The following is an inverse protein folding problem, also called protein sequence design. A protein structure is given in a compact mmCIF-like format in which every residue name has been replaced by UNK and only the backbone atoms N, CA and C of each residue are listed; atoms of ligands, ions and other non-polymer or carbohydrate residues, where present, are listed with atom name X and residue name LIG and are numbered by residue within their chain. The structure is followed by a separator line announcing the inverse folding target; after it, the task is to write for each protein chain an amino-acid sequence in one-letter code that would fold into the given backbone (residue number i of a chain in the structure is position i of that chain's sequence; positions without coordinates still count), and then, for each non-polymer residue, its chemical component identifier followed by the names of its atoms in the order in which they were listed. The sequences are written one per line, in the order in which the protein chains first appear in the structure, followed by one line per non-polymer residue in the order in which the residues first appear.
data_IF_487921293363
#
_entry.id   IF_487921293363
#
_cell.length_a   1.000
_cell.length_b   1.000
_cell.length_c   1.000
_cell.angle_alpha   90.00
_cell.angle_beta   90.00
_cell.angle_gamma   90.00
#
_symmetry.space_group_name_H-M   'P 1'
#
loop_
_entity.id
_entity.type
_entity.pdbx_description
1 polymer ?
#
# COMPACT_ATOMS: atom_id res chain seq x y z
N UNK A 1 -28.49 79.34 -74.09
CA UNK A 1 -27.43 78.87 -73.48
C UNK A 1 -27.60 77.80 -72.65
N UNK A 2 -26.83 76.58 -73.16
CA UNK A 2 -27.38 75.18 -72.12
C UNK A 2 -26.61 74.92 -71.02
N UNK A 3 -26.90 75.09 -70.05
CA UNK A 3 -26.32 74.12 -68.73
C UNK A 3 -25.44 72.71 -69.08
N UNK A 4 -24.86 72.42 -69.01
CA UNK A 4 -23.61 71.41 -68.87
C UNK A 4 -23.85 70.95 -67.59
N UNK A 5 -23.22 69.16 -67.15
CA UNK A 5 -23.10 68.71 -65.97
C UNK A 5 -22.65 69.30 -65.19
N UNK A 6 -21.54 69.64 -65.74
CA UNK A 6 -20.49 70.49 -64.72
C UNK A 6 -20.81 71.69 -64.69
N UNK A 7 -22.57 72.40 -64.71
CA UNK A 7 -22.84 73.98 -64.40
C UNK A 7 -22.15 74.89 -65.39
N UNK A 8 -21.46 74.47 -66.24
CA UNK A 8 -20.47 75.05 -67.18
C UNK A 8 -21.85 75.55 -68.14
N UNK A 9 -22.07 76.67 -68.67
CA UNK A 9 -23.22 77.27 -69.64
C UNK A 9 -22.43 77.06 -71.11
N UNK A 10 -22.76 76.38 -71.84
CA UNK A 10 -22.47 76.44 -73.23
C UNK A 10 -23.07 77.23 -74.30
N UNK A 11 -22.22 78.51 -74.84
CA UNK A 11 -22.77 79.60 -75.62
C UNK A 11 -23.16 78.64 -76.94
N UNK A 12 -23.93 79.20 -77.49
CA UNK A 12 -24.52 78.97 -78.72
C UNK A 12 -24.68 80.40 -79.81
N UNK A 13 -24.54 79.85 -80.75
CA UNK A 13 -24.44 81.15 -82.16
C UNK A 13 -25.94 81.83 -81.86
N UNK A 14 -26.87 81.29 -81.36
CA UNK A 14 -28.15 82.34 -81.06
C UNK A 14 -28.35 82.68 -79.82
N UNK A 15 -26.95 82.84 -78.98
CA UNK A 15 -27.28 83.17 -77.57
C UNK A 15 -26.61 84.46 -77.44
N UNK A 16 -27.34 85.55 -76.86
CA UNK A 16 -26.97 86.48 -76.06
C UNK A 16 -25.45 86.81 -75.18
N UNK A 17 -24.09 85.93 -75.79
CA UNK A 17 -23.57 85.74 -74.51
C UNK A 17 -23.06 87.12 -73.60
N UNK A 18 -22.97 87.35 -72.34
CA UNK A 18 -22.36 88.99 -71.96
C UNK A 18 -21.69 88.50 -71.38
N UNK A 19 -20.65 89.20 -70.56
CA UNK A 19 -19.53 89.27 -69.31
C UNK A 19 -19.60 88.52 -68.38
N UNK A 20 -20.66 88.51 -67.59
CA UNK A 20 -21.26 87.90 -66.73
C UNK A 20 -21.46 85.93 -67.24
N UNK A 21 -21.83 86.15 -68.48
CA UNK A 21 -21.73 84.29 -68.79
C UNK A 21 -20.39 83.61 -68.92
N UNK A 22 -19.66 84.86 -69.18
CA UNK A 22 -17.81 84.18 -69.11
C UNK A 22 -17.67 84.36 -67.90
N UNK A 23 -17.58 85.41 -67.31
CA UNK A 23 -17.31 84.95 -65.91
C UNK A 23 -17.77 83.91 -64.95
N UNK A 24 -18.92 83.58 -64.92
CA UNK A 24 -19.49 82.65 -64.19
C UNK A 24 -19.11 81.09 -64.52
N UNK A 25 -18.94 81.08 -65.86
CA UNK A 25 -17.88 79.79 -66.18
C UNK A 25 -16.48 79.66 -66.04
N UNK A 26 -15.92 80.83 -65.56
CA UNK A 26 -14.40 80.84 -65.38
C UNK A 26 -14.28 80.20 -64.14
N UNK A 27 -15.44 80.97 -63.17
CA UNK A 27 -15.52 81.16 -61.71
C UNK A 27 -15.23 79.14 -61.68
N UNK A 28 -16.83 78.91 -62.50
CA UNK A 28 -16.87 77.07 -62.24
C UNK A 28 -15.71 76.33 -62.56
N UNK A 29 -15.29 76.85 -63.57
CA UNK A 29 -14.33 76.28 -64.05
C UNK A 29 -13.00 76.28 -63.14
N UNK A 30 -12.32 77.10 -62.80
CA UNK A 30 -11.66 77.66 -61.68
C UNK A 30 -11.97 76.17 -60.19
N UNK A 31 -13.22 76.07 -59.97
CA UNK A 31 -13.68 75.56 -58.55
C UNK A 31 -13.41 73.95 -58.78
N UNK A 32 -13.52 73.47 -60.24
CA UNK A 32 -13.61 72.17 -60.82
C UNK A 32 -12.24 71.55 -60.87
N UNK A 33 -11.15 72.80 -61.13
CA UNK A 33 -9.93 72.38 -61.65
C UNK A 33 -9.40 72.56 -60.05
N UNK A 34 -9.49 73.37 -59.08
CA UNK A 34 -9.56 72.85 -57.58
C UNK A 34 -9.91 71.90 -57.04
N UNK A 35 -11.09 71.28 -57.39
CA UNK A 35 -11.47 70.02 -57.17
C UNK A 35 -10.95 68.86 -57.32
N UNK A 36 -10.57 68.90 -59.03
CA UNK A 36 -9.78 67.79 -59.38
C UNK A 36 -8.05 67.56 -59.09
N UNK A 37 -7.62 69.26 -58.24
CA UNK A 37 -6.06 69.10 -58.52
C UNK A 37 -6.55 68.29 -56.31
N UNK A 38 -7.57 68.76 -56.25
CA UNK A 38 -7.06 67.81 -54.32
C UNK A 38 -7.66 66.23 -54.49
N UNK A 39 -8.10 65.88 -55.53
CA UNK A 39 -8.27 64.92 -55.92
C UNK A 39 -7.31 63.69 -55.97
N UNK A 40 -6.06 64.50 -57.00
CA UNK A 40 -4.95 64.06 -57.78
C UNK A 40 -3.97 64.43 -56.37
N UNK A 41 -4.32 65.25 -55.46
CA UNK A 41 -3.53 64.89 -54.38
C UNK A 41 -3.64 63.68 -53.35
N UNK A 42 -5.22 63.46 -53.35
CA UNK A 42 -5.59 62.23 -52.47
C UNK A 42 -5.02 60.86 -53.42
N UNK A 43 -4.75 60.80 -54.56
CA UNK A 43 -4.77 59.67 -55.43
C UNK A 43 -3.21 59.60 -55.42
N UNK A 44 -2.47 60.54 -55.42
CA UNK A 44 -1.00 60.26 -55.06
C UNK A 44 -0.39 60.11 -53.75
N UNK A 45 -0.90 60.33 -52.76
CA UNK A 45 -0.78 59.81 -51.39
C UNK A 45 -1.39 58.55 -51.38
N UNK A 46 -2.63 57.68 -51.76
CA UNK A 46 -2.65 56.47 -51.72
C UNK A 46 -1.42 55.83 -52.81
N UNK A 47 -1.31 56.18 -53.89
CA UNK A 47 -0.17 55.40 -54.24
C UNK A 47 1.08 55.35 -53.91
N UNK A 48 1.24 56.69 -53.24
CA UNK A 48 3.10 56.59 -52.00
C UNK A 48 2.70 55.39 -50.99
N UNK A 49 1.51 55.22 -50.35
CA UNK A 49 0.94 54.43 -49.25
C UNK A 49 0.88 53.12 -49.98
N UNK A 50 0.53 52.78 -50.85
CA UNK A 50 0.08 51.36 -51.74
C UNK A 50 1.93 50.87 -52.28
N UNK A 51 2.91 51.64 -52.45
CA UNK A 51 3.69 51.79 -52.54
C UNK A 51 4.93 51.17 -51.56
N UNK A 52 4.42 51.53 -50.57
CA UNK A 52 5.11 51.56 -49.51
C UNK A 52 4.87 49.77 -48.66
N UNK A 53 3.24 49.89 -48.97
CA UNK A 53 3.05 48.21 -48.76
C UNK A 53 2.98 47.09 -49.35
N UNK A 54 3.95 47.21 -51.20
CA UNK A 54 4.85 46.28 -51.38
C UNK A 54 5.56 45.43 -50.85
N UNK A 55 5.14 44.40 -50.60
CA UNK A 55 5.84 43.07 -49.65
C UNK A 55 7.64 43.12 -49.86
N UNK A 56 7.83 43.37 -50.79
CA UNK A 56 9.23 43.82 -50.86
C UNK A 56 10.42 43.71 -49.50
N UNK A 57 9.95 43.01 -48.55
CA UNK A 57 10.84 42.99 -47.27
C UNK A 57 9.95 44.44 -46.48
N UNK A 58 9.28 45.38 -46.62
CA UNK A 58 9.16 46.55 -46.27
C UNK A 58 8.84 46.27 -44.69
N UNK A 59 9.59 47.39 -43.59
CA UNK A 59 9.22 47.38 -42.33
C UNK A 59 7.94 47.77 -41.74
N UNK A 60 6.76 47.85 -42.42
CA UNK A 60 5.76 47.98 -42.45
C UNK A 60 5.17 46.43 -40.99
N UNK A 61 5.73 45.69 -41.33
CA UNK A 61 4.62 44.46 -39.95
C UNK A 61 6.42 44.41 -39.43
N UNK A 62 5.91 44.79 -38.00
CA UNK A 62 7.15 44.31 -37.15
C UNK A 62 7.23 42.65 -37.46
N UNK A 63 8.75 42.37 -36.94
CA UNK A 63 8.85 40.61 -36.10
C UNK A 63 7.53 40.66 -35.27
N UNK A 64 7.46 39.03 -35.40
CA UNK A 64 6.27 38.83 -34.30
C UNK A 64 6.98 38.60 -33.33
N UNK A 65 6.45 38.95 -32.27
CA UNK A 65 6.74 38.68 -30.46
C UNK A 65 5.97 36.88 -30.13
N UNK A 66 6.36 36.92 -28.47
CA UNK A 66 5.52 36.16 -27.92
C UNK A 66 4.01 36.78 -27.45
N UNK A 67 3.93 37.94 -27.53
CA UNK A 67 2.41 38.74 -27.13
C UNK A 67 1.70 39.51 -28.47
N UNK A 68 2.32 39.67 -29.74
CA UNK A 68 1.70 40.08 -30.80
C UNK A 68 2.23 39.15 -32.21
N UNK A 69 1.13 39.40 -32.97
CA UNK A 69 1.38 38.57 -34.56
C UNK A 69 2.46 39.58 -35.21
N UNK A 70 3.11 39.33 -35.77
CA UNK A 70 4.42 39.92 -36.78
C UNK A 70 5.07 38.99 -37.94
N UNK A 71 5.95 39.40 -38.69
CA UNK A 71 6.65 38.63 -39.32
C UNK A 71 7.42 37.80 -39.03
N UNK A 72 7.49 36.54 -39.48
CA UNK A 72 8.97 35.25 -39.44
C UNK A 72 9.98 36.30 -39.41
N UNK A 73 11.34 36.07 -38.47
CA UNK A 73 12.31 35.97 -38.51
C UNK A 73 13.51 35.52 -39.25
N UNK A 74 14.41 35.73 -40.54
CA UNK A 74 15.37 35.05 -41.27
C UNK A 74 15.52 34.17 -40.11
N UNK A 75 16.51 34.16 -38.89
CA UNK A 75 17.06 33.43 -38.03
C UNK A 75 15.58 32.78 -37.50
N UNK A 76 14.61 32.86 -37.56
CA UNK A 76 13.70 31.70 -36.94
C UNK A 76 13.44 30.76 -38.25
N UNK A 77 13.09 31.43 -39.72
CA UNK A 77 13.08 30.67 -40.65
C UNK A 77 14.13 29.69 -40.76
N UNK A 78 15.47 30.12 -40.50
CA UNK A 78 16.90 29.15 -40.74
C UNK A 78 16.74 27.99 -39.21
N UNK A 79 16.34 28.57 -38.45
CA UNK A 79 15.79 27.47 -37.30
C UNK A 79 14.62 26.47 -37.77
N UNK A 80 13.54 26.84 -38.14
CA UNK A 80 12.48 26.13 -38.88
C UNK A 80 13.23 25.25 -39.87
N UNK A 81 14.01 25.92 -40.92
CA UNK A 81 14.85 24.91 -42.13
C UNK A 81 15.90 23.95 -41.15
N UNK A 82 16.17 23.96 -40.45
CA UNK A 82 17.26 22.53 -39.61
C UNK A 82 15.87 21.78 -39.01
N UNK A 83 14.88 21.68 -39.34
CA UNK A 83 13.77 20.66 -38.19
C UNK A 83 13.60 19.99 -39.54
N UNK A 84 14.25 18.88 -39.39
CA UNK A 84 14.05 17.46 -40.24
C UNK A 84 12.50 16.93 -40.20
N UNK A 85 11.88 16.61 -41.57
CA UNK A 85 10.39 15.87 -41.44
C UNK A 85 10.43 15.12 -40.53
N UNK A 86 9.55 15.54 -39.40
CA UNK A 86 8.97 14.55 -38.21
C UNK A 86 10.28 14.98 -37.01
N UNK A 87 10.86 15.74 -36.61
CA UNK A 87 11.65 16.27 -35.98
C UNK A 87 10.95 16.02 -34.54
N UNK A 88 10.10 15.93 -34.49
CA UNK A 88 8.68 15.99 -32.95
C UNK A 88 8.50 14.28 -32.87
N UNK A 89 8.68 13.57 -33.83
CA UNK A 89 8.36 11.92 -34.02
C UNK A 89 8.91 11.44 -32.79
N UNK A 90 9.15 11.73 -31.27
CA UNK A 90 9.67 10.76 -30.41
C UNK A 90 8.80 9.73 -30.21
N UNK A 91 8.71 8.43 -30.91
CA UNK A 91 7.80 7.24 -31.23
C UNK A 91 8.61 6.51 -29.48
N UNK A 92 7.72 6.65 -28.36
CA UNK A 92 8.06 5.74 -27.07
C UNK A 92 7.89 4.43 -27.79
N UNK A 93 8.85 3.74 -27.40
CA UNK A 93 8.99 2.25 -27.70
C UNK A 93 8.20 1.80 -26.71
N UNK A 94 7.78 0.46 -27.18
CA UNK A 94 6.50 -0.57 -26.74
C UNK A 94 7.12 -1.45 -24.84
N UNK A 95 8.54 -1.39 -25.14
CA UNK A 95 9.17 -1.77 -23.70
C UNK A 95 10.17 -1.35 -23.59
N UNK A 96 10.73 -1.21 -22.30
CA UNK A 96 11.96 -0.46 -21.91
C UNK A 96 12.79 -1.68 -21.24
N UNK A 97 14.42 -1.83 -21.54
CA UNK A 97 14.97 -2.95 -20.71
C UNK A 97 15.34 -1.78 -19.61
N UNK A 98 15.49 -2.73 -18.36
CA UNK A 98 15.53 -2.26 -16.75
C UNK A 98 16.49 -1.52 -16.61
N UNK A 99 17.46 -1.63 -17.58
CA UNK A 99 19.25 -0.91 -17.61
C UNK A 99 19.58 0.61 -17.93
N UNK A 100 18.08 1.19 -18.20
CA UNK A 100 17.82 2.33 -18.59
C UNK A 100 17.25 3.07 -17.37
N UNK A 101 16.29 2.34 -16.49
CA UNK A 101 16.07 3.16 -15.18
C UNK A 101 17.73 2.94 -14.22
N UNK A 102 18.05 3.88 -13.77
CA UNK A 102 18.88 4.35 -12.49
C UNK A 102 18.20 3.80 -11.60
N UNK A 103 18.33 2.74 -10.87
CA UNK A 103 17.85 2.72 -9.36
C UNK A 103 18.32 3.30 -7.99
N UNK A 104 17.58 3.60 -7.09
CA UNK A 104 17.59 4.15 -5.98
C UNK A 104 17.53 3.27 -4.51
N UNK A 105 17.89 3.74 -3.45
CA UNK A 105 17.72 3.24 -2.45
C UNK A 105 16.43 2.38 -1.70
N UNK A 106 15.34 3.06 -2.33
CA UNK A 106 14.27 2.93 -1.84
C UNK A 106 13.15 2.01 -3.16
N UNK A 107 13.64 2.00 -4.64
CA UNK A 107 13.86 0.93 -6.01
C UNK A 107 14.89 0.33 -6.51
N UNK A 108 14.40 -0.54 -6.24
CA UNK A 108 15.92 -1.77 -6.72
C UNK A 108 14.83 -2.64 -8.15
N UNK A 109 15.79 -3.12 -9.14
CA UNK A 109 15.12 -3.92 -9.85
C UNK A 109 15.28 -5.57 -9.13
N UNK A 110 14.42 -6.70 -8.99
CA UNK A 110 14.98 -8.22 -9.01
C UNK A 110 14.74 -8.72 -10.06
N UNK A 111 15.11 -9.86 -9.92
CA UNK A 111 15.18 -11.03 -10.70
C UNK A 111 14.29 -11.97 -10.29
N UNK A 112 13.64 -13.05 -11.03
CA UNK A 112 13.05 -13.98 -10.79
C UNK A 112 13.38 -15.43 -9.72
N UNK A 113 14.95 -14.82 -10.20
CA UNK A 113 16.22 -16.17 -9.33
C UNK A 113 16.40 -15.58 -7.94
N UNK A 114 16.41 -14.07 -8.08
CA UNK A 114 16.27 -13.54 -6.28
C UNK A 114 15.40 -13.84 -5.43
N UNK A 115 13.94 -13.31 -6.45
CA UNK A 115 12.50 -13.68 -5.68
C UNK A 115 12.45 -14.81 -4.95
N UNK A 116 12.74 -16.21 -6.18
CA UNK A 116 12.79 -17.53 -5.80
C UNK A 116 13.70 -18.03 -4.61
N UNK A 117 14.93 -16.89 -4.15
CA UNK A 117 15.95 -17.46 -3.38
C UNK A 117 15.62 -16.97 -2.50
N UNK A 118 14.93 -15.72 -2.31
CA UNK A 118 13.66 -15.36 -1.00
C UNK A 118 12.92 -15.79 -0.39
N UNK A 119 12.09 -16.06 -0.99
CA UNK A 119 10.90 -16.50 -0.71
C UNK A 119 11.13 -18.60 -0.52
N UNK A 120 12.53 -18.99 -0.65
CA UNK A 120 12.90 -19.95 -0.38
C UNK A 120 13.72 -19.99 1.17
N UNK A 121 14.10 -18.77 1.41
CA UNK A 121 14.74 -18.43 2.72
C UNK A 121 14.32 -19.14 3.86
N UNK A 122 13.23 -19.07 4.46
CA UNK A 122 12.72 -19.65 5.33
C UNK A 122 11.86 -21.03 5.30
N UNK A 123 11.80 -22.33 5.43
CA UNK A 123 11.06 -23.64 5.27
C UNK A 123 9.55 -23.16 5.81
N UNK A 124 8.40 -23.26 5.22
CA UNK A 124 7.55 -23.44 5.43
C UNK A 124 7.19 -24.57 6.31
N UNK A 125 8.18 -25.55 5.91
CA UNK A 125 7.49 -26.89 6.63
C UNK A 125 7.39 -27.32 8.20
N UNK A 126 6.16 -27.65 8.48
CA UNK A 126 6.09 -27.81 10.26
C UNK A 126 7.50 -28.53 10.73
N UNK A 127 8.41 -28.07 11.70
CA UNK A 127 9.13 -28.70 12.13
C UNK A 127 8.74 -29.97 12.91
N UNK A 128 9.29 -31.24 12.56
CA UNK A 128 9.12 -33.03 13.37
C UNK A 128 10.54 -32.52 13.96
N UNK A 129 10.44 -34.39 15.17
CA UNK A 129 11.31 -34.84 15.57
C UNK A 129 12.82 -35.02 14.93
N UNK A 130 12.77 -34.96 13.33
CA UNK A 130 13.69 -35.50 12.81
C UNK A 130 14.15 -34.74 11.34
N UNK A 131 12.96 -33.85 11.11
CA UNK A 131 13.35 -32.64 9.93
C UNK A 131 13.16 -31.13 10.50
N UNK A 132 14.34 -30.22 10.44
CA UNK A 132 13.91 -29.04 10.53
C UNK A 132 13.02 -28.59 9.77
N UNK A 133 12.00 -27.39 10.51
CA UNK A 133 11.18 -26.60 10.14
C UNK A 133 11.22 -25.29 10.45
N UNK A 134 9.41 -24.85 10.91
CA UNK A 134 9.64 -23.08 11.21
C UNK A 134 11.01 -23.32 12.74
N UNK A 135 11.66 -24.30 13.01
CA UNK A 135 12.49 -24.24 14.39
C UNK A 135 13.20 -25.58 13.96
N UNK A 136 14.34 -25.67 14.80
CA UNK A 136 15.23 -26.79 14.33
C UNK A 136 14.47 -28.13 15.05
N UNK A 137 14.75 -29.05 14.30
CA UNK A 137 14.76 -30.60 14.87
C UNK A 137 15.27 -30.74 16.94
N UNK A 138 15.79 -30.49 16.76
CA UNK A 138 16.70 -30.44 17.90
C UNK A 138 15.87 -29.68 19.18
N UNK A 139 15.25 -28.50 18.50
CA UNK A 139 14.04 -27.80 19.76
C UNK A 139 13.02 -28.51 19.86
N UNK A 140 12.64 -29.05 18.59
CA UNK A 140 11.29 -29.85 18.82
C UNK A 140 11.69 -30.88 19.58
N UNK A 141 12.21 -31.32 19.46
CA UNK A 141 12.58 -32.46 20.25
C UNK A 141 12.53 -32.30 21.60
N UNK A 142 13.26 -31.25 22.34
CA UNK A 142 13.57 -30.72 23.67
C UNK A 142 12.05 -30.29 23.75
N UNK A 143 11.33 -29.60 22.91
CA UNK A 143 10.32 -28.80 23.21
C UNK A 143 8.91 -30.60 23.74
N UNK A 144 9.01 -31.21 22.31
CA UNK A 144 7.91 -32.58 23.09
C UNK A 144 8.64 -33.19 24.06
N UNK A 145 9.88 -33.64 24.49
CA UNK A 145 10.38 -33.82 25.89
C UNK A 145 9.78 -33.43 27.12
N UNK A 146 9.75 -32.29 26.97
CA UNK A 146 8.87 -31.17 28.02
C UNK A 146 7.65 -31.80 28.91
N UNK A 147 6.82 -32.29 28.01
CA UNK A 147 5.25 -32.80 28.06
C UNK A 147 5.48 -34.40 29.05
N UNK A 148 6.37 -35.30 27.97
CA UNK A 148 6.89 -36.58 28.87
C UNK A 148 7.88 -36.39 30.06
N UNK A 149 8.55 -35.55 30.12
CA UNK A 149 9.68 -34.92 31.23
C UNK A 149 9.23 -34.39 32.48
N UNK A 150 7.76 -34.33 32.50
CA UNK A 150 7.22 -32.97 33.69
C UNK A 150 7.52 -34.23 34.89
N UNK A 151 8.55 -33.09 36.28
CA UNK A 151 9.10 -33.77 37.29
C UNK A 151 8.15 -34.34 38.26
N UNK A 152 6.29 -33.99 37.62
CA UNK A 152 5.29 -34.92 38.36
C UNK A 152 3.92 -34.78 37.57
N UNK A 153 3.17 -35.88 37.60
CA UNK A 153 1.85 -35.84 37.04
C UNK A 153 0.59 -35.35 38.56
N UNK A 154 -0.37 -34.42 38.67
CA UNK A 154 -1.13 -34.13 38.92
C UNK A 154 -2.23 -35.05 38.34
N UNK A 155 -3.34 -35.29 39.24
CA UNK A 155 -4.75 -35.54 38.53
C UNK A 155 -5.35 -36.25 40.45
N UNK A 156 -6.81 -36.61 39.70
CA UNK A 156 -7.85 -37.26 40.84
C UNK A 156 -7.71 -38.52 40.36
N UNK A 157 -8.44 -38.78 41.57
CA UNK A 157 -9.57 -40.38 41.71
C UNK A 157 -10.54 -40.26 42.08
N UNK A 158 -11.64 -40.99 42.29
CA UNK A 158 -12.89 -41.06 43.08
C UNK A 158 -12.72 -42.37 43.56
N UNK A 159 -12.86 -42.23 44.94
CA UNK A 159 -12.57 -43.82 46.43
C UNK A 159 -13.83 -44.42 45.70
N UNK A 160 -13.68 -45.57 46.17
CA UNK A 160 -14.49 -46.64 45.89
C UNK A 160 -14.92 -47.85 47.07
N UNK A 161 -14.25 -47.38 48.20
CA UNK A 161 -14.32 -48.19 49.38
C UNK A 161 -12.93 -49.95 48.74
N UNK A 162 -12.91 -50.12 47.92
CA UNK A 162 -11.68 -51.03 48.27
C UNK A 162 -11.00 -50.76 49.00
N UNK A 163 -10.52 -52.14 49.75
CA UNK A 163 -9.50 -51.99 51.09
C UNK A 163 -7.88 -51.59 50.24
N UNK A 164 -7.56 -52.31 49.16
CA UNK A 164 -6.12 -51.60 48.37
C UNK A 164 -6.42 -51.72 47.28
N UNK A 165 -6.10 -50.61 46.69
CA UNK A 165 -6.90 -50.21 45.24
C UNK A 165 -5.75 -49.61 44.73
N UNK A 166 -5.20 -50.20 43.56
CA UNK A 166 -3.99 -49.32 42.37
C UNK A 166 -4.39 -48.22 41.71
N UNK A 167 -4.24 -46.99 41.82
CA UNK A 167 -4.21 -46.04 40.51
C UNK A 167 -3.06 -46.23 39.59
N UNK A 168 -3.50 -46.18 38.72
CA UNK A 168 -2.45 -46.48 37.12
C UNK A 168 -2.23 -45.05 37.04
N UNK A 169 -0.61 -45.30 36.36
CA UNK A 169 0.67 -44.13 36.56
C UNK A 169 1.24 -44.78 35.20
N UNK A 170 1.43 -44.20 34.22
CA UNK A 170 2.32 -44.20 33.27
C UNK A 170 4.43 -44.47 33.65
N UNK A 171 4.30 -44.19 35.08
CA UNK A 171 5.66 -44.67 35.24
C UNK A 171 5.62 -44.72 36.85
N UNK A 172 6.52 -45.21 37.44
CA UNK A 172 6.72 -45.77 39.08
C UNK A 172 6.89 -44.31 39.32
N UNK A 173 5.92 -43.66 40.49
CA UNK A 173 6.26 -42.41 41.25
C UNK A 173 7.70 -43.09 42.25
N UNK A 174 8.33 -41.86 42.34
CA UNK A 174 9.65 -42.04 43.72
C UNK A 174 8.49 -41.07 44.45
N UNK A 175 7.53 -40.45 44.74
CA UNK A 175 6.78 -39.92 45.69
C UNK A 175 5.19 -39.58 45.21
N UNK A 176 4.21 -39.56 46.28
CA UNK A 176 3.07 -39.61 46.02
C UNK A 176 2.08 -38.91 46.86
N UNK A 177 1.79 -37.58 46.82
CA UNK A 177 0.98 -36.80 47.96
C UNK A 177 -0.32 -36.86 47.11
N UNK A 178 -1.41 -37.22 48.70
CA UNK A 178 -3.01 -37.45 48.50
C UNK A 178 -3.12 -36.78 49.41
N UNK A 179 -4.64 -35.81 49.00
CA UNK A 179 -5.47 -34.84 49.77
C UNK A 179 -6.68 -34.99 48.79
N UNK A 180 -7.88 -35.11 49.72
CA UNK A 180 -8.84 -34.97 49.85
C UNK A 180 -9.63 -33.57 48.80
N UNK A 181 -10.53 -33.84 48.18
CA UNK A 181 -10.69 -32.24 47.13
C UNK A 181 -11.49 -31.52 48.30
N UNK A 182 -12.44 -31.94 48.91
CA UNK A 182 -13.76 -31.51 49.81
C UNK A 182 -14.40 -32.46 50.46
N UNK A 183 -14.72 -32.72 51.65
CA UNK A 183 -15.73 -33.58 52.03
C UNK A 183 -15.96 -32.32 53.48
N UNK A 184 -17.17 -32.46 53.05
CA UNK A 184 -17.82 -31.15 54.39
C UNK A 184 -17.50 -29.92 54.61
N UNK A 185 -17.14 -29.28 53.31
CA UNK A 185 -16.28 -28.53 53.63
C UNK A 185 -14.77 -28.11 53.77
N UNK A 186 -14.04 -28.91 53.86
CA UNK A 186 -12.37 -28.70 53.93
C UNK A 186 -11.70 -30.04 53.40
N UNK A 187 -10.65 -29.35 52.37
CA UNK A 187 -9.51 -30.22 52.44
C UNK A 187 -9.00 -31.00 53.45
N UNK A 188 -8.39 -31.90 53.44
CA UNK A 188 -7.59 -32.91 54.04
C UNK A 188 -6.60 -33.77 53.61
N UNK A 189 -5.72 -33.35 54.36
CA UNK A 189 -4.46 -34.24 54.02
C UNK A 189 -4.73 -35.54 54.33
N UNK A 190 -4.14 -36.60 52.87
CA UNK A 190 -4.38 -37.98 53.73
C UNK A 190 -3.33 -38.62 53.02
N UNK A 191 -1.64 -38.03 53.48
CA UNK A 191 -0.88 -38.93 53.18
C UNK A 191 0.07 -38.50 52.08
N UNK A 192 1.66 -38.55 52.57
CA UNK A 192 2.73 -38.73 51.58
C UNK A 192 3.48 -39.61 51.37
N UNK A 193 3.69 -40.19 50.82
CA UNK A 193 4.61 -42.03 50.65
C UNK A 193 5.45 -41.27 49.56
N UNK A 194 6.58 -42.11 50.17
CA UNK A 194 7.90 -42.23 49.31
C UNK A 194 8.37 -43.45 48.88
N UNK A 195 8.99 -43.85 47.84
CA UNK A 195 9.79 -45.38 47.47
C UNK A 195 10.49 -45.69 48.32
N UNK A 196 9.82 -47.02 49.15
CA UNK A 196 10.15 -47.36 49.78
C UNK A 196 9.90 -47.30 51.43
N UNK A 197 8.88 -46.08 51.70
CA UNK A 197 8.34 -45.35 53.00
C UNK A 197 7.09 -45.01 52.84
N UNK A 198 6.35 -46.12 52.82
CA UNK A 198 4.63 -45.72 52.60
C UNK A 198 4.09 -44.76 54.08
N UNK A 199 2.50 -44.23 53.45
CA UNK A 199 2.18 -43.60 54.38
C UNK A 199 1.02 -44.26 55.34
N UNK A 200 1.36 -44.09 56.33
CA UNK A 200 0.58 -44.90 57.54
C UNK A 200 -0.64 -43.73 58.27
N UNK A 201 -1.64 -44.14 58.42
CA UNK A 201 -2.89 -43.47 59.43
C UNK A 201 -2.78 -44.64 60.47
N UNK A 202 -2.39 -44.23 61.98
CA UNK A 202 -2.10 -45.34 63.02
C UNK A 202 -0.76 -46.35 62.87
N UNK A 203 -1.07 -46.97 63.62
CA UNK A 203 0.01 -48.59 63.51
C UNK A 203 0.41 -49.37 62.50
N UNK A 204 1.86 -49.37 62.26
CA UNK A 204 1.61 -50.04 60.54
C UNK A 204 1.09 -51.46 60.24
N UNK A 205 0.73 -52.41 61.73
CA UNK A 205 0.05 -53.55 61.54
C UNK A 205 -1.34 -53.09 60.65
N UNK A 206 -1.73 -51.72 60.65
CA UNK A 206 -2.97 -51.83 59.82
C UNK A 206 -2.58 -51.52 58.05
N UNK A 207 -1.58 -52.01 57.51
CA UNK A 207 -1.21 -51.29 56.43
C UNK A 207 -1.04 -49.99 56.25
N UNK A 208 -0.50 -49.63 55.08
CA UNK A 208 -0.37 -48.51 54.29
C UNK A 208 -1.65 -47.70 53.79
N UNK A 209 -2.08 -46.57 53.91
CA UNK A 209 -2.79 -45.76 53.20
C UNK A 209 -2.39 -44.72 51.92
N UNK A 210 -1.06 -45.06 51.65
CA UNK A 210 -0.97 -44.48 50.78
C UNK A 210 0.57 -44.97 50.03
N UNK A 211 1.15 -45.53 48.98
CA UNK A 211 2.35 -46.82 48.80
C UNK A 211 2.13 -46.41 47.34
N UNK A 212 3.44 -46.02 47.38
CA UNK A 212 4.19 -46.50 45.55
C UNK A 212 3.80 -47.67 45.25
N UNK A 213 3.82 -47.70 44.07
CA UNK A 213 3.81 -48.54 43.45
C UNK A 213 4.11 -49.13 41.99
N UNK A 214 4.35 -50.38 41.52
CA UNK A 214 4.83 -50.38 39.78
C UNK A 214 4.28 -49.45 39.00
N UNK A 215 4.17 -48.56 38.35
CA UNK A 215 3.03 -48.08 37.55
C UNK A 215 1.95 -47.37 38.15
N UNK A 216 2.45 -46.68 39.14
CA UNK A 216 1.08 -46.05 39.63
C UNK A 216 1.96 -46.24 41.36
N UNK A 217 0.38 -46.05 42.08
CA UNK A 217 0.23 -45.71 43.47
C UNK A 217 -0.96 -47.02 44.06
N UNK A 218 -0.77 -46.90 45.38
CA UNK A 218 -1.83 -47.70 46.20
C UNK A 218 -2.28 -46.73 47.20
N UNK A 219 -3.95 -46.57 47.23
CA UNK A 219 -4.31 -46.07 47.79
C UNK A 219 -5.37 -47.37 49.23
N UNK A 220 -5.84 -46.99 49.93
CA UNK A 220 -6.65 -47.85 50.58
C UNK A 220 -8.05 -47.57 51.40
N UNK A 221 -9.18 -48.28 51.24
CA UNK A 221 -10.37 -47.45 52.92
C UNK A 221 -10.09 -49.19 53.61
N UNK A 222 -10.18 -48.22 55.08
CA UNK A 222 -10.29 -49.43 56.26
C UNK A 222 -11.08 -48.28 57.39
N UNK A 223 -12.37 -49.18 57.31
CA UNK A 223 -13.03 -48.50 58.52
C UNK A 223 -12.08 -49.53 59.87
N UNK A 224 -11.60 -48.50 60.70
CA UNK A 224 -11.42 -48.44 61.45
C UNK A 224 -11.75 -48.09 62.92
N UNK A 225 -12.80 -47.80 62.76
CA UNK A 225 -14.07 -47.27 63.62
C UNK A 225 -14.09 -46.12 64.48
N UNK A 226 -12.63 -45.14 64.11
CA UNK A 226 -12.27 -44.40 64.85
C UNK A 226 -13.08 -42.56 64.09
N UNK A 227 -13.02 -41.74 64.71
CA UNK A 227 -13.81 -40.80 64.43
C UNK A 227 -12.85 -39.97 63.29
N UNK A 228 -11.47 -39.92 63.08
CA UNK A 228 -10.20 -39.08 62.48
C UNK A 228 -9.83 -39.95 61.49
N UNK A 229 -10.27 -41.51 60.59
CA UNK A 229 -9.49 -41.89 59.72
C UNK A 229 -9.71 -41.39 58.44
N UNK A 230 -8.56 -41.11 58.34
CA UNK A 230 -7.96 -40.12 56.85
C UNK A 230 -8.34 -41.87 55.90
N UNK A 231 -9.44 -41.98 55.30
CA UNK A 231 -9.24 -42.72 54.12
C UNK A 231 -8.93 -42.13 53.22
N UNK A 232 -7.91 -43.41 52.26
CA UNK A 232 -7.78 -42.46 51.29
C UNK A 232 -8.37 -43.03 50.10
N UNK A 233 -9.73 -43.71 50.17
CA UNK A 233 -10.15 -44.37 49.24
C UNK A 233 -12.13 -44.71 49.45
N UNK A 234 -12.32 -43.74 49.95
CA UNK A 234 -13.91 -43.67 51.01
C UNK A 234 -14.67 -43.45 49.69
N UNK A 235 -15.75 -43.75 48.99
CA UNK A 235 -16.76 -44.32 47.95
C UNK A 235 -17.40 -43.02 47.92
N UNK A 236 -17.16 -42.22 46.68
CA UNK A 236 -18.33 -41.05 46.33
C UNK A 236 -16.80 -39.56 46.79
N UNK A 237 -15.51 -40.10 47.33
CA UNK A 237 -14.88 -38.87 47.72
C UNK A 237 -14.11 -39.00 46.44
N UNK A 238 -13.68 -37.78 46.55
CA UNK A 238 -12.58 -37.76 45.31
C UNK A 238 -11.29 -36.81 45.76
N UNK A 239 -10.23 -37.46 45.65
CA UNK A 239 -9.05 -37.40 46.09
C UNK A 239 -7.79 -36.39 44.66
N UNK A 240 -7.05 -35.56 45.14
CA UNK A 240 -6.47 -35.04 44.31
C UNK A 240 -4.83 -35.58 44.87
N UNK A 241 -4.12 -36.27 43.29
CA UNK A 241 -2.65 -36.58 44.25
C UNK A 241 -1.76 -35.54 43.20
N UNK A 242 -0.58 -35.53 43.68
CA UNK A 242 1.15 -34.80 42.90
C UNK A 242 1.51 -36.68 42.57
N UNK A 243 1.79 -37.30 42.15
CA UNK A 243 2.71 -37.81 41.70
C UNK A 243 4.13 -37.35 40.93
N UNK A 244 5.08 -37.69 42.12
CA UNK A 244 6.53 -37.34 41.50
C UNK A 244 6.89 -38.36 40.45
N UNK A 245 7.85 -38.19 39.63
CA UNK A 245 8.53 -39.19 38.71
C UNK A 245 10.03 -39.62 38.82
#
# INVERSE_FOLDING_TARGET
MQTLPSGIKKIEASDNATIVNFNVNADLLDAKIAELSALGTEVDGIGADLTAHKGSGGTAHALATTGSAGFQSAADKTKLDTIATGANNYTHPSTHPPSIIVQDAGNRFVTDAERTTWNAKASTAVASAAVNGLMSATDKTKLDGIMAGAAYVAGTYTGDNTALRDIALPFTPSAVLVILSTLFGRVEYCGFAIAGSPAYNGAPTYGPIVQTATNGFKVAYRDVGSVNSLYTNTAGAVYHYIAFR
#
